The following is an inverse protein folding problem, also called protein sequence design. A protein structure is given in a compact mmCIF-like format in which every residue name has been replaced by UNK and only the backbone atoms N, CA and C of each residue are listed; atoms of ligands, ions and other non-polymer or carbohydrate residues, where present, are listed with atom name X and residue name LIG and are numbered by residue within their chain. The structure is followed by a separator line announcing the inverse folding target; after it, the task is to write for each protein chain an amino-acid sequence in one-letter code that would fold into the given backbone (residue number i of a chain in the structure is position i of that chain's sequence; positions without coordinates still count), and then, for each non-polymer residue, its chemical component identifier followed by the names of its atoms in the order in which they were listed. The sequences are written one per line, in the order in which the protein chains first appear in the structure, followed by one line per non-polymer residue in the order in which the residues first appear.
data_IF_737929096159
#
_entry.id   IF_737929096159
#
_cell.length_a   1.000
_cell.length_b   1.000
_cell.length_c   1.000
_cell.angle_alpha   90.00
_cell.angle_beta   90.00
_cell.angle_gamma   90.00
#
_symmetry.space_group_name_H-M   'P 1'
#
loop_
_entity.id
_entity.type
_entity.pdbx_description
1 polymer ?
#
# COMPACT_ATOMS: atom_id res chain seq x y z
N UNK A 1 -1.51 -23.53 31.49
CA UNK A 1 -0.50 -23.24 30.79
C UNK A 1 -0.14 -24.71 29.73
N UNK A 2 -0.57 -25.57 30.61
CA UNK A 2 -0.26 -26.73 30.44
C UNK A 2 -1.23 -27.32 29.30
N UNK A 3 -2.64 -27.09 29.79
CA UNK A 3 -4.02 -27.32 28.26
C UNK A 3 -3.67 -26.99 27.41
N UNK A 4 -3.52 -25.71 26.59
CA UNK A 4 -2.50 -25.74 25.56
C UNK A 4 -1.75 -26.38 24.91
N UNK A 5 -0.62 -26.73 25.71
CA UNK A 5 0.34 -27.20 25.49
C UNK A 5 -0.05 -28.84 24.48
N UNK A 6 -0.82 -29.56 25.68
CA UNK A 6 -1.67 -30.74 25.67
C UNK A 6 -2.44 -31.07 24.47
N UNK A 7 -3.32 -29.97 23.60
CA UNK A 7 -3.96 -29.99 22.57
C UNK A 7 -3.19 -30.05 21.57
N UNK A 8 -2.12 -28.56 21.51
CA UNK A 8 -1.30 -28.76 20.48
C UNK A 8 -0.51 -29.80 20.02
N UNK A 9 0.18 -30.67 21.41
CA UNK A 9 0.62 -31.93 21.00
C UNK A 9 -0.35 -32.86 20.13
N UNK A 10 -1.46 -33.23 20.75
CA UNK A 10 -2.00 -33.90 20.08
C UNK A 10 -2.56 -33.63 18.54
N UNK A 11 -2.80 -32.08 18.36
CA UNK A 11 -2.57 -31.79 17.04
C UNK A 11 -1.80 -32.43 16.38
N UNK A 12 0.23 -31.94 16.96
CA UNK A 12 1.09 -32.47 15.88
C UNK A 12 1.23 -33.79 15.80
N UNK A 13 0.68 -34.56 16.77
CA UNK A 13 0.83 -36.18 16.44
C UNK A 13 -0.74 -36.56 15.51
N UNK A 14 -1.17 -35.77 15.15
CA UNK A 14 -2.28 -36.18 13.92
C UNK A 14 -1.97 -35.57 12.71
N UNK A 15 -1.39 -34.46 12.54
CA UNK A 15 -0.85 -34.18 11.48
C UNK A 15 0.14 -34.88 10.99
N UNK A 16 1.20 -35.33 11.85
CA UNK A 16 2.53 -36.01 11.72
C UNK A 16 1.91 -37.63 11.50
N UNK A 17 0.88 -38.07 11.98
CA UNK A 17 -0.13 -39.12 11.31
C UNK A 17 -0.23 -39.15 10.03
N UNK A 18 -0.39 -38.21 9.54
CA UNK A 18 -0.80 -37.93 7.93
C UNK A 18 -0.06 -38.45 6.84
N UNK A 19 -0.38 -39.09 5.72
CA UNK A 19 0.25 -39.50 4.14
C UNK A 19 0.77 -37.81 4.33
N UNK A 20 1.42 -38.12 3.28
CA UNK A 20 2.17 -36.53 2.50
C UNK A 20 1.29 -35.91 1.77
N UNK A 21 -0.02 -36.03 1.08
CA UNK A 21 -0.78 -35.61 0.30
C UNK A 21 -1.76 -33.84 1.33
N UNK A 22 -2.12 -34.83 1.96
CA UNK A 22 -2.78 -34.53 3.09
C UNK A 22 -2.69 -33.66 4.40
N UNK A 23 -1.05 -34.79 4.52
CA UNK A 23 -0.30 -32.98 5.42
C UNK A 23 -0.24 -32.11 4.62
N UNK A 24 0.16 -32.07 3.47
CA UNK A 24 0.58 -30.73 3.12
C UNK A 24 -0.42 -29.72 2.93
N UNK A 25 -1.74 -30.66 2.02
CA UNK A 25 -3.04 -29.50 2.40
C UNK A 25 -3.39 -29.30 3.56
N UNK A 26 -3.38 -29.74 4.50
CA UNK A 26 -3.18 -28.83 5.90
C UNK A 26 -2.21 -28.06 6.36
N UNK A 27 -1.52 -28.13 5.86
CA UNK A 27 -0.41 -27.26 6.25
C UNK A 27 -0.61 -25.69 5.41
N UNK A 28 -0.76 -26.48 3.79
CA UNK A 28 -1.33 -25.32 3.32
C UNK A 28 -2.45 -24.03 3.61
N UNK A 29 -3.59 -24.89 3.64
CA UNK A 29 -4.58 -23.98 4.45
C UNK A 29 -4.84 -23.61 5.21
N UNK A 30 -3.69 -24.15 6.48
CA UNK A 30 -3.19 -23.09 8.08
C UNK A 30 -2.32 -21.91 7.02
N UNK A 31 -1.35 -21.86 6.73
CA UNK A 31 -0.29 -21.24 6.25
C UNK A 31 -0.38 -20.25 5.00
N UNK A 32 -1.42 -20.08 4.70
CA UNK A 32 -1.36 -19.62 3.59
C UNK A 32 -2.47 -18.32 4.11
N UNK A 33 -3.70 -18.37 4.60
CA UNK A 33 -4.45 -17.40 5.84
C UNK A 33 -3.87 -16.93 6.47
N UNK A 34 -2.80 -17.68 7.09
CA UNK A 34 -1.76 -17.43 8.53
C UNK A 34 -0.97 -16.34 7.98
N UNK A 35 -0.04 -16.75 6.48
CA UNK A 35 0.57 -15.40 6.09
C UNK A 35 0.21 -14.19 5.58
N UNK A 36 -1.13 -14.50 5.02
CA UNK A 36 -2.53 -13.25 4.07
C UNK A 36 -2.25 -12.64 6.09
N UNK A 37 -2.71 -13.11 7.10
CA UNK A 37 -3.41 -12.29 8.14
C UNK A 37 -1.77 -11.52 9.00
N UNK A 38 -0.71 -12.14 8.50
CA UNK A 38 0.61 -11.37 8.83
C UNK A 38 0.93 -10.21 8.08
N UNK A 39 0.16 -10.71 6.78
CA UNK A 39 0.61 -9.63 5.54
C UNK A 39 -0.32 -8.43 5.68
N UNK A 40 -1.23 -8.70 6.19
CA UNK A 40 -2.00 -7.56 6.35
C UNK A 40 -2.03 -6.35 8.22
N UNK A 41 -1.45 -7.45 8.63
CA UNK A 41 -1.45 -6.71 10.26
C UNK A 41 -0.04 -6.03 9.65
N UNK A 42 0.69 -6.36 8.87
CA UNK A 42 2.57 -5.96 8.82
C UNK A 42 2.09 -4.46 8.01
N UNK A 43 0.95 -4.48 6.89
CA UNK A 43 0.62 -3.45 6.35
C UNK A 43 0.08 -2.16 7.59
N UNK A 44 -1.40 -2.80 7.81
CA UNK A 44 -1.76 -2.00 8.75
C UNK A 44 -1.20 -1.24 10.13
N UNK A 45 0.27 -1.89 10.56
CA UNK A 45 1.13 -1.25 11.65
C UNK A 45 2.08 -0.26 10.67
N UNK A 46 2.22 -0.52 9.66
CA UNK A 46 2.75 0.38 8.78
C UNK A 46 2.01 1.93 8.53
N UNK A 47 0.89 1.36 8.05
CA UNK A 47 0.25 2.48 7.87
C UNK A 47 0.23 3.29 9.02
N UNK A 48 -0.42 2.79 10.36
CA UNK A 48 -0.23 3.62 12.03
C UNK A 48 0.91 4.25 12.07
N UNK A 49 2.05 3.61 11.45
CA UNK A 49 3.40 3.98 11.94
C UNK A 49 3.67 5.08 11.45
N UNK A 50 3.14 5.53 9.96
CA UNK A 50 3.48 6.42 9.29
C UNK A 50 2.64 7.73 9.39
N UNK A 51 1.35 7.00 10.12
CA UNK A 51 0.31 8.81 10.25
C UNK A 51 0.77 8.62 11.80
N UNK A 52 1.43 8.06 12.67
CA UNK A 52 2.13 8.41 14.33
C UNK A 52 3.43 9.33 13.66
N UNK A 53 4.21 8.92 12.75
CA UNK A 53 5.42 9.73 12.44
C UNK A 53 5.22 11.38 11.58
N UNK A 54 3.95 11.79 11.56
CA UNK A 54 3.39 12.99 11.50
C UNK A 54 3.53 13.58 10.17
N UNK A 55 3.11 12.26 9.18
CA UNK A 55 2.70 12.57 7.81
C UNK A 55 1.23 13.18 7.62
N UNK A 56 0.31 13.30 8.69
CA UNK A 56 -0.78 13.70 9.05
C UNK A 56 -1.01 15.03 8.73
N UNK A 57 0.09 16.27 9.38
CA UNK A 57 0.23 17.20 9.61
C UNK A 57 0.31 18.03 8.12
N UNK A 58 1.62 17.32 7.24
CA UNK A 58 1.57 17.86 6.16
C UNK A 58 0.66 17.07 4.84
N UNK A 59 0.15 16.36 4.99
CA UNK A 59 -0.98 15.88 3.89
C UNK A 59 -2.26 16.21 4.05
N UNK A 60 -2.95 17.34 5.75
CA UNK A 60 -4.18 17.80 5.77
C UNK A 60 -3.41 19.53 5.52
N UNK A 61 -2.52 19.55 5.39
CA UNK A 61 -2.04 21.03 5.44
C UNK A 61 -1.95 21.19 3.72
N UNK A 62 -2.01 20.23 2.96
CA UNK A 62 -1.55 19.74 1.70
C UNK A 62 -3.18 20.30 0.95
N UNK A 63 -3.79 18.97 1.20
CA UNK A 63 -5.08 18.69 1.30
C UNK A 63 -6.23 20.06 1.58
N UNK A 64 -5.86 20.72 2.48
CA UNK A 64 -6.70 22.07 3.00
C UNK A 64 -6.16 23.02 1.55
N UNK A 65 -4.67 23.46 1.77
CA UNK A 65 -4.39 23.95 0.60
C UNK A 65 -4.40 23.70 -0.49
N UNK A 66 -5.21 22.42 -1.12
CA UNK A 66 -5.85 22.00 -2.33
C UNK A 66 -7.13 22.34 -2.36
N UNK A 67 -7.44 22.02 -1.60
CA UNK A 67 -9.52 22.85 -1.75
C UNK A 67 -9.34 23.98 -1.40
N UNK A 68 -8.64 24.99 -0.59
CA UNK A 68 -8.24 26.39 -0.55
C UNK A 68 -8.03 26.76 -1.97
N UNK A 69 -7.23 26.03 -2.71
CA UNK A 69 -6.93 26.72 -3.99
C UNK A 69 -8.00 25.79 -5.03
N UNK A 70 -8.98 26.28 -4.84
CA UNK A 70 -10.44 25.66 -6.03
C UNK A 70 -9.41 26.47 -8.01
N UNK A 71 -9.95 25.98 -8.40
CA UNK A 71 -9.30 26.30 -9.50
C UNK A 71 -9.86 28.06 -10.26
N UNK A 72 -8.75 28.28 -9.78
CA UNK A 72 -8.94 29.87 -10.64
C UNK A 72 -8.72 29.58 -12.58
N UNK A 73 -9.80 30.02 -12.93
CA UNK A 73 -9.35 29.31 -14.34
C UNK A 73 -8.02 29.37 -14.56
N UNK A 74 -7.54 28.76 -14.87
CA UNK A 74 -6.25 29.12 -15.78
C UNK A 74 -6.15 29.89 -16.85
N UNK A 75 -6.12 31.05 -16.85
CA UNK A 75 -5.96 32.03 -17.90
C UNK A 75 -4.73 31.76 -18.69
N UNK A 76 -4.85 31.06 -19.34
CA UNK A 76 -4.06 30.60 -20.17
C UNK A 76 -3.92 31.92 -21.64
N UNK A 77 -3.21 32.83 -20.93
CA UNK A 77 -2.75 34.24 -21.48
C UNK A 77 -1.86 33.37 -23.35
N UNK A 78 -2.47 33.17 -23.64
CA UNK A 78 -1.70 32.80 -24.96
C UNK A 78 -0.89 33.56 -25.60
N UNK A 79 1.04 33.52 -25.34
CA UNK A 79 1.63 34.35 -25.46
C UNK A 79 1.38 34.49 -27.13
N UNK A 80 0.42 35.44 -27.18
CA UNK A 80 0.88 36.19 -28.73
C UNK A 80 1.82 36.51 -29.53
N UNK A 81 2.52 35.42 -30.64
CA UNK A 81 4.03 35.53 -30.26
C UNK A 81 3.98 36.39 -31.49
N UNK A 82 4.67 37.52 -31.65
CA UNK A 82 5.50 38.25 -32.39
C UNK A 82 6.11 37.79 -33.09
N UNK A 83 5.68 36.80 -34.08
CA UNK A 83 6.38 36.28 -35.32
C UNK A 83 7.21 37.39 -35.96
N UNK A 84 7.62 37.95 -35.87
CA UNK A 84 8.58 38.95 -36.83
C UNK A 84 9.06 37.95 -38.22
N UNK A 85 8.74 38.12 -39.42
CA UNK A 85 8.66 37.13 -40.51
C UNK A 85 10.91 37.72 -40.54
N UNK A 86 11.73 36.88 -40.50
CA UNK A 86 13.29 37.34 -40.79
C UNK A 86 12.94 37.00 -42.55
N UNK A 87 13.11 38.37 -43.03
CA UNK A 87 14.04 38.26 -44.32
C UNK A 87 14.81 37.46 -44.56
N UNK A 88 15.09 36.13 -45.01
CA UNK A 88 16.27 35.48 -45.22
C UNK A 88 16.56 36.00 -46.75
N UNK A 89 17.28 36.89 -46.81
CA UNK A 89 17.86 37.55 -48.43
C UNK A 89 18.78 36.21 -48.97
N UNK A 90 18.19 35.39 -50.02
CA UNK A 90 18.70 34.81 -51.21
C UNK A 90 19.35 35.59 -52.28
N UNK A 91 20.53 35.73 -52.59
CA UNK A 91 20.75 36.84 -53.39
C UNK A 91 20.43 35.52 -55.08
#
# INVERSE_FOLDING_TARGET
MHRVAGWWDGFELWVAGLPFIPQFLVVLVGMVPVSFAIAYLLDRALRATLQLLGRDSRVAELADAAVLAEPAPILVEEPTADRRPVQSGAR
#
